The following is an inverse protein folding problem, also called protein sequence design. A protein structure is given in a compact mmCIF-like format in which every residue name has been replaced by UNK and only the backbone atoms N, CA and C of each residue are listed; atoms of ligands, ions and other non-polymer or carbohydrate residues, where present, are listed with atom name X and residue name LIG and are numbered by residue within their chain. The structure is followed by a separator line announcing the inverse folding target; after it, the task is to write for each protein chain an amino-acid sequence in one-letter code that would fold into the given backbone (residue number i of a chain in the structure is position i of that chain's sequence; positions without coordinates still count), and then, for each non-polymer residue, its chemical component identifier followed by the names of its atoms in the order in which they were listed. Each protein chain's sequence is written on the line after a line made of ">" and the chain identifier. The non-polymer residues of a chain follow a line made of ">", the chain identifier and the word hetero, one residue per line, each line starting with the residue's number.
data_IF_386140492288
#
_entry.id   IF_386140492288
#
_cell.length_a   1.000
_cell.length_b   1.000
_cell.length_c   1.000
_cell.angle_alpha   90.00
_cell.angle_beta   90.00
_cell.angle_gamma   90.00
#
_symmetry.space_group_name_H-M   'P 1'
#
loop_
_entity.id
_entity.type
_entity.pdbx_description
1 polymer ?
#
# COMPACT_ATOMS: atom_id res chain seq x y z
N UNK A 1 6.73 11.10 8.70
CA UNK A 1 7.70 9.64 7.85
C UNK A 1 7.33 9.78 6.65
N UNK A 2 8.30 9.51 5.40
CA UNK A 2 7.89 9.86 4.53
C UNK A 2 8.30 8.43 3.62
N UNK A 3 7.23 7.86 2.32
CA UNK A 3 7.70 6.42 1.45
C UNK A 3 7.80 6.91 0.17
N UNK A 4 9.07 6.37 0.12
CA UNK A 4 9.24 6.86 -2.13
C UNK A 4 9.32 5.81 -2.70
N UNK A 5 9.01 5.28 -3.86
CA UNK A 5 9.83 4.19 -4.92
C UNK A 5 11.23 4.40 -5.24
N UNK A 6 12.15 5.49 -5.33
CA UNK A 6 12.96 4.98 -5.73
C UNK A 6 13.39 6.75 -5.91
N UNK A 7 14.31 6.53 -4.18
CA UNK A 7 15.00 7.88 -3.97
C UNK A 7 16.38 8.43 -4.74
N UNK A 8 16.57 9.74 -5.35
CA UNK A 8 17.60 10.47 -6.57
C UNK A 8 17.39 10.11 -8.01
N UNK A 9 15.98 9.81 -8.18
CA UNK A 9 15.61 9.91 -9.77
C UNK A 9 14.95 10.62 -10.26
N UNK A 10 15.12 10.54 -11.59
CA UNK A 10 13.71 11.42 -12.01
C UNK A 10 12.07 11.25 -11.89
N UNK A 11 12.19 10.19 -11.81
CA UNK A 11 11.01 9.01 -11.19
C UNK A 11 10.53 9.08 -9.52
N UNK A 12 11.60 9.89 -8.81
CA UNK A 12 11.17 9.63 -7.63
C UNK A 12 9.75 10.58 -7.43
N UNK A 13 8.74 9.91 -6.81
CA UNK A 13 7.77 10.17 -6.17
C UNK A 13 7.44 9.80 -4.67
N UNK A 14 7.48 10.86 -3.92
CA UNK A 14 7.44 10.82 -2.26
C UNK A 14 6.34 10.93 -1.61
N UNK A 15 5.38 10.45 -0.67
CA UNK A 15 4.75 11.01 -0.37
C UNK A 15 4.64 10.64 1.32
N UNK A 16 3.31 10.66 2.39
CA UNK A 16 3.61 10.87 3.20
C UNK A 16 2.21 10.65 4.35
N UNK A 17 2.58 10.22 5.64
CA UNK A 17 0.94 10.19 6.13
C UNK A 17 0.10 11.56 6.31
N UNK A 18 0.67 12.73 5.80
CA UNK A 18 -0.04 13.93 5.77
C UNK A 18 -1.28 13.36 4.42
N UNK A 19 -0.58 12.78 3.06
CA UNK A 19 -1.44 12.92 1.69
C UNK A 19 -2.57 11.91 2.22
N UNK A 20 -3.41 12.14 1.25
CA UNK A 20 -4.73 11.58 1.18
C UNK A 20 -4.84 10.17 0.14
N UNK A 21 -5.25 9.54 0.34
CA UNK A 21 -5.01 8.13 0.02
C UNK A 21 -6.45 7.99 -0.89
N UNK A 22 -7.54 9.11 -0.66
CA UNK A 22 -8.17 9.13 -2.01
C UNK A 22 -7.82 10.18 -3.16
N UNK A 23 -6.91 10.29 -3.26
CA UNK A 23 -6.25 11.08 -4.31
C UNK A 23 -5.72 10.52 -5.22
N UNK A 24 -6.60 10.36 -6.37
CA UNK A 24 -6.35 9.70 -7.59
C UNK A 24 -4.78 10.00 -9.03
N UNK A 25 -4.64 10.96 -8.28
CA UNK A 25 -3.51 11.75 -8.58
C UNK A 25 -2.32 11.15 -8.20
N UNK A 26 -2.38 10.77 -6.61
CA UNK A 26 -1.56 10.23 -6.33
C UNK A 26 -0.73 8.79 -6.65
N UNK A 27 -2.04 7.70 -6.64
CA UNK A 27 -1.86 6.65 -6.79
C UNK A 27 -1.83 6.31 -8.37
N UNK A 28 -2.13 7.10 -9.18
CA UNK A 28 -2.18 7.84 -10.64
C UNK A 28 -0.17 7.45 -11.08
N UNK A 29 0.42 8.47 -10.08
CA UNK A 29 1.73 8.83 -10.38
C UNK A 29 2.55 7.98 -9.59
N UNK A 30 2.00 6.86 -8.60
CA UNK A 30 2.70 5.82 -8.07
C UNK A 30 2.68 4.47 -8.77
N UNK A 31 1.57 4.58 -9.70
CA UNK A 31 1.60 3.29 -10.96
C UNK A 31 2.33 3.89 -12.45
N UNK A 32 2.00 4.79 -12.25
CA UNK A 32 3.12 5.54 -13.85
C UNK A 32 4.61 5.20 -13.42
N UNK A 33 4.75 6.06 -12.21
CA UNK A 33 6.52 5.44 -11.49
C UNK A 33 6.91 4.67 -11.74
N UNK A 34 6.57 3.17 -10.54
CA UNK A 34 6.47 2.13 -10.78
C UNK A 34 6.44 1.49 -12.60
N UNK A 35 5.61 1.90 -13.11
CA UNK A 35 6.00 1.28 -14.69
C UNK A 35 7.24 1.43 -15.06
N UNK A 36 7.43 2.71 -15.01
CA UNK A 36 8.57 3.29 -15.82
C UNK A 36 9.86 2.69 -15.14
N UNK A 37 10.04 2.63 -14.07
CA UNK A 37 10.89 1.55 -14.06
C UNK A 37 11.12 0.09 -13.69
N UNK A 38 9.90 -0.22 -14.33
CA UNK A 38 10.03 -2.47 -14.47
C UNK A 38 9.55 -2.56 -12.93
N UNK A 39 8.72 -2.50 -11.63
CA UNK A 39 8.65 -2.57 -10.74
C UNK A 39 7.69 -3.88 -10.95
N UNK A 40 8.21 -5.19 -10.48
CA UNK A 40 7.16 -5.89 -10.18
C UNK A 40 6.30 -6.00 -9.25
N UNK A 41 5.32 -5.74 -9.52
CA UNK A 41 4.12 -5.65 -8.56
C UNK A 41 3.82 -6.99 -7.43
N UNK A 42 4.16 -8.19 -8.40
CA UNK A 42 4.40 -9.41 -7.65
C UNK A 42 5.36 -9.59 -6.71
N UNK A 43 6.29 -9.09 -6.85
CA UNK A 43 7.28 -8.94 -5.81
C UNK A 43 7.45 -8.23 -4.70
N UNK A 44 6.47 -7.01 -4.61
CA UNK A 44 6.11 -6.41 -3.42
C UNK A 44 5.94 -6.86 -2.14
N UNK A 45 6.52 -6.48 -0.97
CA UNK A 45 6.36 -7.44 0.25
C UNK A 45 4.61 -7.43 0.63
N UNK A 46 3.53 -6.45 -0.14
CA UNK A 46 2.29 -6.72 0.29
C UNK A 46 1.62 -7.47 -0.39
N UNK A 47 2.18 -8.11 -1.77
CA UNK A 47 1.36 -8.55 -2.52
C UNK A 47 0.43 -9.68 -2.00
N UNK A 48 0.94 -10.52 -0.90
CA UNK A 48 0.92 -11.72 -0.71
C UNK A 48 -0.62 -11.49 0.01
N UNK A 49 -0.35 -10.42 1.23
CA UNK A 49 -1.56 -10.02 2.03
C UNK A 49 -2.57 -9.35 0.72
N UNK A 50 -2.31 -9.29 -0.45
CA UNK A 50 -3.40 -8.84 -1.23
C UNK A 50 -4.24 -9.71 -1.40
N UNK A 51 -3.65 -10.84 -1.77
CA UNK A 51 -3.90 -11.92 -2.75
C UNK A 51 -5.21 -12.78 -1.88
N UNK A 52 -4.68 -12.53 -0.18
CA UNK A 52 -5.23 -13.27 0.35
C UNK A 52 -6.81 -12.57 0.47
N UNK A 53 -6.46 -10.83 0.50
CA UNK A 53 -8.15 -10.30 0.91
C UNK A 53 -8.84 -10.44 -0.34
N UNK A 54 -8.59 -10.52 -1.76
CA UNK A 54 -9.13 -11.22 -2.51
C UNK A 54 -9.30 -11.95 -2.92
N UNK A 55 -9.61 -12.42 -2.33
CA UNK A 55 -10.03 -14.31 -1.76
C UNK A 55 -11.25 -13.52 -1.09
N UNK A 56 -11.48 -12.71 0.12
CA UNK A 56 -12.37 -12.52 0.91
C UNK A 56 -13.31 -11.60 0.77
N UNK A 57 -13.24 -10.28 -0.45
CA UNK A 57 -13.58 -9.50 -0.67
C UNK A 57 -13.43 -9.25 -1.72
N UNK A 58 -14.79 -8.18 -2.22
CA UNK A 58 -14.70 -7.74 -4.02
C UNK A 58 -13.64 -6.97 -4.34
N UNK A 59 -12.77 -7.01 -5.41
CA UNK A 59 -12.06 -5.89 -5.87
C UNK A 59 -12.40 -4.08 -5.61
N UNK A 60 -13.89 -4.12 -5.15
CA UNK A 60 -14.16 -2.86 -5.06
C UNK A 60 -14.34 -2.60 -3.59
N UNK A 61 -15.18 -3.73 -3.25
CA UNK A 61 -14.97 -3.52 -1.62
C UNK A 61 -13.41 -3.27 -0.73
N UNK A 62 -12.48 -3.72 -1.56
CA UNK A 62 -11.20 -3.70 -0.76
C UNK A 62 -10.94 -2.90 -1.08
N UNK A 63 -11.14 -1.90 -2.03
CA UNK A 63 -10.80 -0.17 -2.46
C UNK A 63 -11.28 0.58 -1.79
N UNK A 64 -12.69 0.30 -1.26
CA UNK A 64 -13.46 1.69 -0.55
C UNK A 64 -12.59 1.17 0.97
N UNK A 65 -12.45 -0.28 1.54
CA UNK A 65 -11.79 -0.59 2.77
C UNK A 65 -10.27 0.05 3.02
N UNK A 66 -9.50 0.31 1.72
CA UNK A 66 -8.26 0.66 1.72
C UNK A 66 -8.19 1.81 1.97
N UNK A 67 -9.14 2.97 1.05
CA UNK A 67 -9.50 4.66 1.28
C UNK A 67 -9.62 4.59 2.26
N UNK A 68 -10.43 3.91 3.02
CA UNK A 68 -11.35 4.37 4.25
C UNK A 68 -10.35 3.44 5.11
N UNK A 69 -9.13 2.98 5.47
CA UNK A 69 -8.44 2.74 6.73
C UNK A 69 -8.99 1.74 7.12
N UNK A 70 -9.95 0.90 6.87
CA UNK A 70 -10.44 0.40 7.65
C UNK A 70 -9.67 -0.34 8.59
N UNK A 71 -9.72 -0.83 10.20
CA UNK A 71 -9.23 -1.21 11.08
C UNK A 71 -9.30 -2.85 10.60
N UNK A 72 -10.12 -3.33 9.99
CA UNK A 72 -10.25 -5.28 9.99
C UNK A 72 -8.86 -5.50 8.73
N UNK A 73 -9.08 -4.24 7.76
CA UNK A 73 -7.84 -4.73 6.42
C UNK A 73 -6.68 -4.17 7.55
N UNK A 74 -6.27 -3.05 7.87
CA UNK A 74 -5.09 -3.02 8.59
C UNK A 74 -4.49 -4.24 9.80
N UNK A 75 -5.19 -4.31 10.14
CA UNK A 75 -5.26 -5.84 11.13
C UNK A 75 -4.83 -7.24 10.01
N UNK A 76 -5.67 -7.35 9.21
CA UNK A 76 -5.20 -8.41 8.47
C UNK A 76 -3.70 -8.09 7.84
N UNK A 77 -3.12 -6.77 6.96
CA UNK A 77 -1.90 -6.88 6.69
C UNK A 77 -0.79 -6.68 7.60
N UNK A 78 -1.27 -6.20 9.21
CA UNK A 78 -0.70 -6.08 9.83
C UNK A 78 0.03 -8.08 10.16
N UNK A 79 -0.98 -8.77 10.70
CA UNK A 79 -1.04 -10.12 10.38
C UNK A 79 0.06 -10.87 9.56
N UNK A 80 0.03 -10.24 8.35
CA UNK A 80 0.72 -10.98 7.33
C UNK A 80 2.17 -10.14 6.90
N UNK A 81 2.83 -9.01 7.40
CA UNK A 81 3.59 -8.78 7.75
C UNK A 81 4.36 -9.63 8.37
N UNK A 82 5.02 -10.61 8.69
CA UNK A 82 5.80 -11.36 9.56
C UNK A 82 6.97 -10.52 10.17
N UNK A 83 6.30 -10.02 10.93
CA UNK A 83 7.75 -9.29 12.22
C UNK A 83 6.96 -9.64 13.37
N UNK A 84 7.75 -10.84 14.02
CA UNK A 84 7.44 -11.11 15.62
C UNK A 84 8.04 -10.35 16.57
N UNK A 85 7.96 -8.78 16.59
CA UNK A 85 8.35 -7.82 17.29
C UNK A 85 7.26 -6.66 16.99
N UNK A 86 6.23 -6.66 17.56
CA UNK A 86 5.31 -5.70 17.95
C UNK A 86 3.96 -5.81 18.03
N UNK A 87 3.42 -5.89 19.40
CA UNK A 87 2.11 -5.77 19.90
C UNK A 87 2.15 -4.05 19.47
N UNK A 88 0.89 -3.89 19.22
CA UNK A 88 -0.13 -2.58 19.07
C UNK A 88 1.07 -1.47 19.22
N UNK A 89 2.21 -0.80 18.19
CA UNK A 89 2.97 -0.27 17.93
C UNK A 89 2.74 0.96 17.23
N UNK A 90 2.74 1.88 17.54
CA UNK A 90 2.19 3.43 16.26
C UNK A 90 3.09 3.06 15.12
N UNK A 91 4.24 2.81 15.64
CA UNK A 91 5.44 2.75 14.13
C UNK A 91 4.96 1.85 13.34
N UNK A 92 3.90 0.52 13.57
CA UNK A 92 3.78 0.11 12.61
C UNK A 92 2.79 0.08 11.66
N UNK A 93 1.89 0.80 12.30
CA UNK A 93 0.88 1.24 11.87
C UNK A 93 1.12 2.60 10.88
N UNK A 94 1.93 3.26 11.07
CA UNK A 94 2.17 4.58 10.61
C UNK A 94 3.05 3.91 8.96
N UNK A 95 3.65 2.50 9.55
CA UNK A 95 4.65 2.46 8.20
C UNK A 95 2.98 1.63 7.24
N UNK A 96 2.31 1.11 7.72
CA UNK A 96 1.25 0.43 6.86
C UNK A 96 0.46 1.16 6.43
N UNK A 97 0.32 2.34 7.08
CA UNK A 97 -0.34 3.69 6.08
C UNK A 97 0.32 4.44 5.29
N UNK A 98 1.50 4.46 5.44
CA UNK A 98 2.30 5.01 4.27
C UNK A 98 2.49 4.14 3.03
N UNK A 99 2.10 2.47 3.15
CA UNK A 99 2.14 1.61 1.79
C UNK A 99 0.54 1.72 1.55
N UNK A 100 -0.32 1.75 2.11
CA UNK A 100 -1.81 2.17 1.10
C UNK A 100 -1.85 2.34 0.28
N UNK A 101 -1.39 3.67 -0.36
CA UNK A 101 -1.08 4.02 -1.87
C UNK A 101 -0.90 3.23 -2.63
N UNK A 102 0.59 2.20 -2.33
CA UNK A 102 0.90 1.06 -3.32
C UNK A 102 0.10 0.26 -3.35
N UNK A 103 -0.83 -0.10 -2.16
CA UNK A 103 -1.33 -1.51 -2.13
C UNK A 103 -2.44 -1.41 -2.90
N UNK A 104 -3.19 -0.20 -3.06
CA UNK A 104 -4.31 0.25 -4.01
C UNK A 104 -3.82 0.46 -5.32
N UNK A 105 -2.60 0.51 -5.72
CA UNK A 105 -2.05 0.26 -7.36
C UNK A 105 -2.22 -1.18 -7.38
N UNK A 106 -1.44 -2.27 -6.59
CA UNK A 106 -1.54 -3.67 -6.50
C UNK A 106 -3.04 -4.41 -6.75
N UNK A 107 -4.00 -3.62 -6.27
CA UNK A 107 -5.12 -4.44 -6.06
C UNK A 107 -5.85 -4.21 -7.68
N UNK A 108 -5.09 -2.66 -8.08
CA UNK A 108 -5.52 -2.56 -9.31
C UNK A 108 -4.98 -3.38 -10.56
N UNK A 109 -4.17 -3.54 -10.25
CA UNK A 109 -3.18 -4.72 -11.14
C UNK A 109 -4.12 -6.03 -11.80
N UNK A 110 -4.75 -7.03 -10.19
CA UNK A 110 -5.15 -7.70 -10.48
C UNK A 110 -6.45 -7.11 -11.14
#
# INVERSE_FOLDING_TARGET
>A
MKASIYNGTKYEISWSLDDTLTDPTLIRNIEDAGNEIDIDWKKNEFYSSIELLLEHYSKIDLIEKLQDEDPEILEIIRLTLENPIAGNSPVLEDFIRLYLPVMLVIVNTF
#
